data_IF_501692665959
#
_entry.id   IF_501692665959
#
_cell.length_a   1.000
_cell.length_b   1.000
_cell.length_c   1.000
_cell.angle_alpha   90.00
_cell.angle_beta   90.00
_cell.angle_gamma   90.00
#
_symmetry.space_group_name_H-M   'P 1'
#
loop_
_entity.id
_entity.type
_entity.pdbx_description
1 polymer ?
#
# COMPACT_ATOMS: atom_id res chain seq x y z
N UNK A 1 -0.43 7.19 -6.65
CA UNK A 1 -1.25 6.81 -7.30
C UNK A 1 -2.62 6.72 -6.59
N UNK A 2 -3.36 7.52 -6.19
CA UNK A 2 -4.74 7.03 -5.86
C UNK A 2 -5.33 5.72 -6.25
N UNK A 3 -5.80 5.31 -6.11
CA UNK A 3 -6.30 4.00 -6.67
C UNK A 3 -7.20 3.37 -5.68
N UNK A 4 -8.90 2.99 -6.17
CA UNK A 4 -9.85 2.36 -5.10
C UNK A 4 -9.27 0.76 -4.88
N UNK A 5 -9.47 0.52 -3.77
CA UNK A 5 -9.29 0.03 -2.72
C UNK A 5 -10.10 -1.24 -2.26
N UNK A 6 -9.93 -2.44 -2.60
CA UNK A 6 -11.12 -3.57 -2.36
C UNK A 6 -12.25 -3.58 -0.67
N UNK A 7 -12.94 -3.85 -0.78
CA UNK A 7 -13.43 -4.21 0.41
C UNK A 7 -13.30 -4.82 1.92
N UNK A 8 -12.21 -5.78 1.82
CA UNK A 8 -11.95 -6.51 2.76
C UNK A 8 -10.49 -6.14 3.46
N UNK A 9 -10.09 -5.85 4.59
CA UNK A 9 -8.66 -5.73 4.91
C UNK A 9 -7.63 -6.81 4.41
N UNK A 10 -7.52 -7.65 4.15
CA UNK A 10 -7.20 -8.94 3.43
C UNK A 10 -6.29 -8.41 2.51
N UNK A 11 -7.89 -8.30 1.59
CA UNK A 11 -7.35 -7.10 0.20
C UNK A 11 -6.87 -5.79 -0.08
N UNK A 12 -6.82 -5.10 0.96
CA UNK A 12 -6.38 -4.00 1.05
C UNK A 12 -4.52 -4.07 1.00
N UNK A 13 -3.87 -4.92 1.87
CA UNK A 13 -3.14 -5.61 2.52
C UNK A 13 -2.42 -6.18 1.20
N UNK A 14 -2.93 -7.15 0.49
CA UNK A 14 -2.43 -7.71 -0.72
C UNK A 14 -2.15 -6.60 -2.07
N UNK A 15 -3.40 -5.72 -1.97
CA UNK A 15 -3.42 -4.85 -2.98
C UNK A 15 -2.36 -3.66 -2.80
N UNK A 16 -2.03 -3.21 -1.64
CA UNK A 16 -0.79 -2.37 -0.75
C UNK A 16 0.60 -3.15 -1.25
N UNK A 17 0.79 -4.59 -0.76
CA UNK A 17 2.05 -5.23 -1.08
C UNK A 17 2.43 -4.98 -2.38
N UNK A 18 1.25 -5.73 -3.16
CA UNK A 18 1.31 -5.47 -5.11
C UNK A 18 1.90 -4.08 -5.72
N UNK A 19 0.90 -2.79 -4.86
CA UNK A 19 2.11 -1.76 -5.91
C UNK A 19 3.32 -1.48 -4.81
N UNK A 20 3.68 -1.71 -3.54
CA UNK A 20 4.79 -1.80 -3.18
C UNK A 20 6.06 -2.44 -3.80
N UNK A 21 5.66 -3.41 -4.07
CA UNK A 21 6.57 -4.39 -4.88
C UNK A 21 6.77 -3.98 -6.55
N UNK A 22 5.79 -3.63 -7.11
CA UNK A 22 5.98 -2.89 -8.49
C UNK A 22 6.99 -1.67 -8.31
N UNK A 23 6.57 -0.65 -7.22
CA UNK A 23 7.63 0.30 -6.35
C UNK A 23 8.89 0.05 -6.21
N UNK A 24 9.38 -0.93 -5.69
CA UNK A 24 10.53 -1.64 -5.74
C UNK A 24 11.46 -1.87 -6.97
N UNK A 25 10.67 -2.95 -7.95
CA UNK A 25 11.14 -3.00 -8.95
C UNK A 25 11.50 -1.91 -9.85
N UNK A 26 10.44 -0.30 -9.81
CA UNK A 26 10.74 0.42 -10.32
C UNK A 26 11.80 1.32 -10.08
N UNK A 27 12.66 1.24 -8.99
CA UNK A 27 13.64 1.91 -8.22
C UNK A 27 14.22 0.81 -7.37
N UNK A 28 15.29 0.37 -7.52
CA UNK A 28 16.19 -0.79 -6.95
C UNK A 28 16.85 -0.34 -5.83
N UNK A 29 17.25 1.58 -5.49
CA UNK A 29 17.65 2.06 -4.42
C UNK A 29 16.43 2.43 -3.67
N UNK A 30 15.26 1.88 -3.99
CA UNK A 30 14.08 2.26 -2.99
C UNK A 30 13.86 1.37 -1.89
N UNK A 31 13.96 1.31 -0.43
CA UNK A 31 14.25 0.66 0.73
C UNK A 31 12.54 0.30 0.91
N UNK A 32 11.62 1.37 1.26
CA UNK A 32 10.74 1.28 1.98
C UNK A 32 9.22 2.54 0.83
N UNK A 33 8.18 2.11 1.07
CA UNK A 33 7.35 2.47 0.30
C UNK A 33 6.01 2.93 1.38
N UNK A 34 5.78 3.94 1.48
CA UNK A 34 4.34 4.77 2.45
C UNK A 34 3.15 4.49 1.60
N UNK A 35 2.17 3.66 1.91
CA UNK A 35 0.83 3.03 1.55
C UNK A 35 -0.18 4.15 2.54
N UNK A 36 -0.62 4.52 1.96
CA UNK A 36 -1.96 5.38 2.65
C UNK A 36 -3.37 5.03 2.37
N UNK A 37 -4.34 4.67 3.19
CA UNK A 37 -5.32 4.29 2.99
C UNK A 37 -6.31 4.90 3.69
N UNK A 38 -7.41 5.47 2.90
CA UNK A 38 -8.33 6.67 3.55
C UNK A 38 -10.17 5.38 3.33
N UNK A 39 -10.34 5.38 4.12
CA UNK A 39 -11.92 5.11 4.10
C UNK A 39 -12.95 6.31 4.36
N UNK A 40 -13.79 6.69 3.23
CA UNK A 40 -14.32 7.44 2.77
C UNK A 40 -15.66 7.31 3.52
N UNK A 41 -16.11 6.20 3.94
CA UNK A 41 -17.50 5.96 4.83
C UNK A 41 -16.98 6.05 6.02
N UNK A 42 -16.16 5.55 7.00
CA UNK A 42 -15.84 5.57 8.40
C UNK A 42 -14.93 6.83 8.20
N UNK A 43 -14.44 7.41 7.76
CA UNK A 43 -13.30 8.90 8.14
C UNK A 43 -12.26 8.17 8.40
N UNK A 44 -11.86 7.54 8.39
CA UNK A 44 -10.82 6.31 9.16
C UNK A 44 -9.45 6.58 7.98
N UNK A 45 -8.09 6.99 8.76
CA UNK A 45 -7.16 6.75 7.60
C UNK A 45 -6.44 5.95 8.54
N UNK A 46 -5.67 4.95 7.61
CA UNK A 46 -4.42 3.97 8.34
C UNK A 46 -3.60 4.12 7.36
N UNK A 47 -1.97 3.68 7.36
CA UNK A 47 -0.92 3.84 6.47
C UNK A 47 0.00 2.61 6.84
N UNK A 48 0.45 1.95 5.85
CA UNK A 48 1.36 0.96 5.85
C UNK A 48 2.33 1.62 5.76
N UNK A 49 3.66 0.60 6.28
CA UNK A 49 5.00 0.58 5.49
C UNK A 49 5.54 -0.06 5.11
N UNK A 50 5.58 -0.37 3.68
CA UNK A 50 6.26 -1.35 3.25
C UNK A 50 7.81 -1.35 3.32
N UNK A 51 8.73 -2.42 3.38
CA UNK A 51 10.07 -2.69 3.80
C UNK A 51 9.94 -3.60 2.52
N UNK A 52 11.40 -3.31 2.04
CA UNK A 52 11.83 -4.44 0.64
C UNK A 52 12.38 -5.52 1.06
N UNK A 53 12.51 -5.87 2.33
CA UNK A 53 12.89 -7.05 2.47
C UNK A 53 11.57 -8.28 2.85
N UNK A 54 10.79 -7.29 2.94
CA UNK A 54 9.10 -8.18 3.07
C UNK A 54 9.46 -8.43 4.76
#
# INVERSE_FOLDING_TARGET
IPVEVKGTWSQKVAQASTYARCLFAASPTRSFVPVFVINHKSKQMRFLICHRSG
#
